data_IF_749635642594
#
_entry.id   IF_749635642594
#
_cell.length_a   1.000
_cell.length_b   1.000
_cell.length_c   1.000
_cell.angle_alpha   90.00
_cell.angle_beta   90.00
_cell.angle_gamma   90.00
#
_symmetry.space_group_name_H-M   'P 1'
#
loop_
_entity.id
_entity.type
_entity.pdbx_description
1 polymer ?
#
# COMPACT_ATOMS: atom_id res chain seq x y z
N UNK A 1 2.01 35.06 23.03
CA UNK A 1 1.86 33.90 22.28
C UNK A 1 2.95 34.04 20.86
N UNK A 2 3.41 32.77 20.78
CA UNK A 2 4.52 32.26 19.65
C UNK A 2 4.08 33.18 18.13
N UNK A 3 5.15 33.79 17.64
CA UNK A 3 4.82 33.94 16.47
C UNK A 3 4.64 32.79 14.88
N UNK A 4 4.72 32.79 14.32
CA UNK A 4 4.06 31.39 12.86
C UNK A 4 5.56 31.62 12.73
N UNK A 5 6.91 32.28 12.66
CA UNK A 5 7.97 31.89 12.11
C UNK A 5 8.76 31.20 13.27
N UNK A 6 8.30 31.55 14.56
CA UNK A 6 8.98 31.09 15.97
C UNK A 6 8.17 29.82 15.80
N UNK A 7 7.27 29.09 15.64
CA UNK A 7 6.36 28.04 15.67
C UNK A 7 7.39 27.35 14.59
N UNK A 8 7.78 27.99 12.82
CA UNK A 8 8.37 27.41 12.18
C UNK A 8 9.85 26.78 12.68
N UNK A 9 10.31 27.40 13.48
CA UNK A 9 12.11 27.25 13.79
C UNK A 9 11.60 26.17 14.98
N UNK A 10 10.85 26.42 15.78
CA UNK A 10 10.46 25.60 16.77
C UNK A 10 10.15 23.94 16.09
N UNK A 11 9.57 23.82 14.73
CA UNK A 11 8.96 22.56 14.36
C UNK A 11 10.07 22.00 13.42
N UNK A 12 11.55 23.01 12.90
CA UNK A 12 12.35 22.72 12.34
C UNK A 12 13.58 21.83 13.23
N UNK A 13 13.85 22.48 14.96
CA UNK A 13 14.54 22.11 15.63
C UNK A 13 14.00 20.19 16.13
N UNK A 14 13.00 20.87 16.45
CA UNK A 14 12.34 19.08 16.84
C UNK A 14 12.02 18.05 15.72
N UNK A 15 12.48 18.41 14.27
CA UNK A 15 12.39 17.53 13.25
C UNK A 15 14.11 16.95 13.06
N UNK A 16 14.98 18.36 13.40
CA UNK A 16 16.08 17.76 13.25
C UNK A 16 16.59 16.95 14.10
N UNK A 17 16.02 17.38 15.75
CA UNK A 17 16.42 16.31 16.75
C UNK A 17 16.03 15.21 16.74
N UNK A 18 14.56 14.72 16.45
CA UNK A 18 14.05 13.57 16.06
C UNK A 18 15.13 12.68 15.39
N UNK A 19 15.41 13.23 13.74
CA UNK A 19 16.34 13.02 13.08
C UNK A 19 17.37 11.77 13.71
N UNK A 20 18.51 13.34 14.74
CA UNK A 20 19.90 12.45 15.48
C UNK A 20 19.35 11.21 16.57
N UNK A 21 18.01 11.69 17.39
CA UNK A 21 17.46 10.51 18.26
C UNK A 21 17.68 9.28 17.29
N UNK A 22 16.03 9.21 16.16
CA UNK A 22 16.16 7.85 15.63
C UNK A 22 17.36 7.15 15.33
N UNK A 23 18.41 7.68 14.49
CA UNK A 23 19.51 7.15 14.64
C UNK A 23 20.00 6.63 15.49
N UNK A 24 20.34 6.91 16.53
CA UNK A 24 21.01 6.03 17.71
C UNK A 24 19.83 4.88 18.03
N UNK A 25 18.93 4.72 18.17
CA UNK A 25 18.13 3.62 18.25
C UNK A 25 18.07 2.22 17.33
N UNK A 26 18.65 2.85 16.13
CA UNK A 26 18.73 1.49 15.26
C UNK A 26 20.20 0.82 15.09
N UNK A 27 21.00 0.78 16.21
CA UNK A 27 21.71 0.58 16.83
C UNK A 27 21.65 -0.80 17.43
N UNK A 28 20.97 -0.67 18.49
CA UNK A 28 20.58 -1.63 19.14
C UNK A 28 19.39 -2.44 19.06
N UNK A 29 18.44 -1.92 18.24
CA UNK A 29 17.37 -2.87 17.57
C UNK A 29 16.67 -3.34 18.25
N UNK A 30 16.16 -2.39 19.40
CA UNK A 30 15.14 -2.93 20.57
C UNK A 30 13.71 -2.31 19.45
N UNK A 31 13.04 -3.39 19.68
CA UNK A 31 11.53 -3.02 18.88
C UNK A 31 10.95 -2.47 19.79
N UNK A 32 10.92 -2.59 21.34
CA UNK A 32 9.92 -2.32 22.34
C UNK A 32 10.16 -0.45 22.12
N UNK A 33 11.12 -0.20 22.46
CA UNK A 33 12.23 0.97 22.46
C UNK A 33 11.84 1.54 21.16
N UNK A 34 11.63 1.18 19.84
CA UNK A 34 12.05 2.01 18.93
C UNK A 34 10.30 2.20 18.78
N UNK A 35 8.96 1.37 19.07
CA UNK A 35 8.15 1.48 18.85
C UNK A 35 7.22 2.96 19.87
N UNK A 36 7.73 2.58 21.04
CA UNK A 36 7.99 3.82 21.69
C UNK A 36 7.79 5.38 21.39
N UNK A 37 9.73 5.41 21.04
CA UNK A 37 9.96 6.73 20.31
C UNK A 37 8.87 6.67 19.16
N UNK A 38 8.68 6.04 18.56
CA UNK A 38 7.79 6.47 17.10
C UNK A 38 6.55 6.90 17.80
N UNK A 39 5.65 6.05 18.26
CA UNK A 39 4.31 6.73 19.01
C UNK A 39 4.75 8.00 19.56
N UNK A 40 5.49 7.76 20.23
CA UNK A 40 6.04 9.65 21.15
C UNK A 40 5.86 10.58 19.92
N UNK A 41 6.69 10.34 18.89
CA UNK A 41 7.45 11.32 18.10
C UNK A 41 5.85 11.82 17.18
N UNK A 42 5.20 10.76 16.85
CA UNK A 42 3.51 11.16 16.55
C UNK A 42 3.04 11.60 16.29
N UNK A 43 2.83 11.80 17.89
CA UNK A 43 1.86 12.92 18.67
C UNK A 43 2.54 13.99 18.89
N UNK A 44 3.78 14.14 19.11
CA UNK A 44 4.20 15.39 18.93
C UNK A 44 4.36 16.21 17.48
N UNK A 45 4.61 15.75 16.61
CA UNK A 45 4.41 15.67 15.43
C UNK A 45 3.29 16.21 14.74
N UNK A 46 2.39 15.23 15.52
CA UNK A 46 0.20 15.58 14.71
C UNK A 46 -0.07 16.88 15.24
N UNK A 47 0.66 17.29 17.00
CA UNK A 47 0.33 18.65 17.50
C UNK A 47 0.80 20.06 16.85
N UNK A 48 1.66 19.70 16.21
CA UNK A 48 2.41 20.51 15.70
C UNK A 48 1.69 21.02 13.92
N UNK A 49 1.22 19.58 13.31
CA UNK A 49 0.31 19.59 11.89
C UNK A 49 -0.53 20.25 11.77
N UNK A 50 -0.76 20.40 12.93
CA UNK A 50 -2.42 20.88 13.19
C UNK A 50 -2.11 22.37 13.66
N UNK A 51 -1.51 22.79 14.47
CA UNK A 51 -1.59 24.00 14.54
C UNK A 51 -0.68 24.87 13.48
N UNK A 52 0.35 24.32 12.83
CA UNK A 52 1.15 24.65 11.63
C UNK A 52 0.15 25.11 10.59
N UNK A 53 -1.09 24.09 10.52
CA UNK A 53 -1.71 24.11 9.15
C UNK A 53 -2.84 24.78 9.17
N UNK A 54 -3.54 25.32 10.63
CA UNK A 54 -4.38 26.22 11.37
C UNK A 54 -3.52 27.70 10.83
N UNK A 55 -2.84 28.07 10.79
CA UNK A 55 -1.45 29.12 10.98
C UNK A 55 -1.63 29.56 9.29
N UNK A 56 -1.22 28.40 8.56
CA UNK A 56 -0.89 29.09 7.08
C UNK A 56 -1.85 28.39 6.38
N UNK A 57 -3.05 28.08 6.64
CA UNK A 57 -4.84 28.24 5.59
C UNK A 57 -4.12 26.63 4.57
N UNK A 58 -4.98 26.43 4.06
CA UNK A 58 -5.34 25.42 3.17
C UNK A 58 -5.48 26.11 1.61
N UNK A 59 -5.14 27.26 1.76
CA UNK A 59 -5.28 27.56 0.03
C UNK A 59 -3.54 27.80 -0.28
N UNK A 60 -3.50 27.38 -1.72
CA UNK A 60 -1.92 27.33 -2.39
C UNK A 60 -2.83 28.68 -3.55
N UNK A 61 -2.23 29.53 -3.85
CA UNK A 61 -2.00 30.21 -4.60
C UNK A 61 -1.23 29.89 -5.76
N UNK A 62 -1.65 29.42 -7.30
CA UNK A 62 -0.34 29.15 -7.71
C UNK A 62 0.90 30.26 -8.14
N UNK A 63 2.06 29.86 -8.19
CA UNK A 63 2.93 30.70 -8.41
C UNK A 63 3.32 31.00 -9.81
N UNK A 64 2.39 30.45 -11.12
CA UNK A 64 2.50 30.75 -12.11
C UNK A 64 1.62 32.36 -12.34
N UNK A 65 2.54 32.93 -13.00
CA UNK A 65 2.49 34.47 -13.70
C UNK A 65 2.74 35.34 -13.17
N UNK A 66 3.81 35.57 -12.00
CA UNK A 66 4.51 37.01 -12.41
C UNK A 66 5.61 37.07 -12.58
N UNK A 67 6.47 38.07 -13.71
CA UNK A 67 7.22 38.85 -14.20
C UNK A 67 8.37 39.01 -13.16
N UNK A 68 9.32 38.27 -14.24
CA UNK A 68 10.32 38.59 -13.47
C UNK A 68 11.28 39.81 -12.87
N UNK A 69 10.70 41.15 -13.62
CA UNK A 69 11.68 42.26 -13.38
C UNK A 69 10.84 43.19 -12.38
N UNK A 70 9.99 43.11 -11.49
CA UNK A 70 9.10 43.92 -10.83
C UNK A 70 8.89 43.48 -9.26
N UNK A 71 9.52 43.34 -8.22
CA UNK A 71 9.54 43.10 -7.16
C UNK A 71 9.92 44.01 -6.23
N UNK A 72 9.39 45.01 -5.16
CA UNK A 72 9.23 45.14 -4.40
C UNK A 72 9.84 44.16 -3.43
N UNK A 73 10.93 44.81 -2.60
CA UNK A 73 11.82 43.97 -1.34
C UNK A 73 10.67 43.64 -0.58
N UNK A 74 9.87 43.98 -0.14
CA UNK A 74 8.69 43.93 1.17
C UNK A 74 7.98 42.44 0.17
N UNK A 75 7.31 42.39 -0.65
CA UNK A 75 6.35 41.90 -1.20
C UNK A 75 7.46 40.14 -1.39
N UNK A 76 8.87 40.72 -1.92
CA UNK A 76 9.77 39.31 -2.01
C UNK A 76 9.77 38.70 -0.70
N UNK A 77 10.11 39.47 0.38
CA UNK A 77 10.36 39.06 1.77
C UNK A 77 8.83 38.46 2.39
N UNK A 78 7.38 38.62 2.12
CA UNK A 78 6.16 38.20 2.80
C UNK A 78 6.10 36.59 1.52
N UNK A 79 6.56 36.32 0.64
CA UNK A 79 6.66 35.52 -0.39
C UNK A 79 7.55 34.17 0.18
N UNK A 80 8.75 34.89 0.72
CA UNK A 80 9.82 34.03 1.28
C UNK A 80 9.42 33.47 2.38
N UNK A 81 8.69 34.24 3.22
CA UNK A 81 8.21 33.28 4.73
C UNK A 81 6.77 32.94 4.75
N UNK A 82 5.75 32.92 3.53
CA UNK A 82 5.07 31.77 3.24
C UNK A 82 5.77 30.45 2.54
N UNK A 83 6.40 30.64 1.58
CA UNK A 83 7.08 29.61 1.41
C UNK A 83 8.10 28.56 2.33
N UNK A 84 8.27 29.15 3.04
CA UNK A 84 9.41 28.59 4.52
C UNK A 84 8.19 27.91 4.87
N UNK A 85 7.04 28.53 5.56
CA UNK A 85 6.11 27.80 5.78
C UNK A 85 5.67 26.65 5.45
N UNK A 86 5.21 26.81 4.09
CA UNK A 86 4.87 25.61 3.55
C UNK A 86 5.88 24.14 3.45
N UNK A 87 7.09 25.01 3.14
CA UNK A 87 8.51 23.64 3.09
C UNK A 87 8.58 23.21 4.82
N UNK A 88 8.07 24.25 5.85
CA UNK A 88 8.12 23.48 7.47
C UNK A 88 7.20 22.30 7.14
N UNK A 89 5.96 22.50 6.95
CA UNK A 89 4.38 22.03 6.46
C UNK A 89 4.98 20.37 5.93
N UNK A 90 5.05 20.72 4.47
CA UNK A 90 5.78 19.67 4.04
C UNK A 90 6.59 18.53 4.44
N UNK A 91 7.94 19.00 5.03
CA UNK A 91 8.71 18.60 5.90
C UNK A 91 8.22 17.69 6.95
N UNK A 92 7.46 18.36 7.77
CA UNK A 92 6.23 17.76 8.90
C UNK A 92 5.40 16.75 8.56
N UNK A 93 4.88 17.12 7.49
CA UNK A 93 4.08 15.59 6.79
C UNK A 93 4.00 14.62 6.26
N UNK A 94 6.03 14.96 5.56
CA UNK A 94 6.87 13.79 5.43
C UNK A 94 7.34 12.69 6.27
N UNK A 95 7.99 13.54 7.68
CA UNK A 95 8.61 12.85 8.81
C UNK A 95 6.68 12.06 9.41
N UNK A 96 5.78 12.81 9.40
CA UNK A 96 4.57 11.91 9.98
C UNK A 96 4.51 10.28 9.07
N UNK A 97 4.58 10.67 8.25
CA UNK A 97 4.23 9.62 7.16
C UNK A 97 5.62 8.42 7.43
N UNK A 98 6.85 8.68 7.44
CA UNK A 98 8.12 8.12 7.97
C UNK A 98 7.91 7.39 9.47
N UNK A 99 7.16 7.75 10.25
CA UNK A 99 7.31 7.33 11.29
C UNK A 99 5.77 6.47 11.38
N UNK A 100 4.76 6.51 10.44
CA UNK A 100 3.27 5.42 10.22
C UNK A 100 4.46 4.77 10.09
N UNK A 101 5.00 4.58 8.26
CA UNK A 101 5.23 3.45 7.39
C UNK A 101 6.33 2.33 8.49
N UNK A 102 6.97 2.95 9.58
CA UNK A 102 8.08 3.00 10.52
C UNK A 102 6.91 1.51 11.59
N UNK A 103 6.01 2.26 12.28
CA UNK A 103 4.92 1.35 13.17
C UNK A 103 4.00 0.45 12.44
N UNK A 104 4.06 0.64 11.07
CA UNK A 104 2.92 -0.24 9.88
C UNK A 104 4.10 -1.60 9.93
N UNK A 105 5.05 -1.26 9.61
CA UNK A 105 5.87 -2.14 9.19
C UNK A 105 6.18 -3.39 10.60
N UNK A 106 6.63 -2.31 11.83
CA UNK A 106 6.96 -3.56 12.81
C UNK A 106 5.47 -3.94 13.12
N UNK A 107 4.15 -3.34 13.37
CA UNK A 107 3.32 -4.24 13.59
C UNK A 107 2.61 -5.33 12.27
N UNK A 108 3.09 -5.20 10.61
CA UNK A 108 2.63 -6.61 10.15
C UNK A 108 3.76 -7.38 10.67
N UNK A 109 4.65 -7.36 11.02
CA UNK A 109 5.81 -8.22 11.38
C UNK A 109 5.74 -8.96 13.17
N UNK A 110 5.17 -8.04 13.80
CA UNK A 110 5.00 -8.58 15.02
C UNK A 110 4.43 -8.52 15.86
N UNK A 111 3.64 -9.36 16.52
CA UNK A 111 2.43 -9.25 17.88
C UNK A 111 3.09 -9.03 19.04
N UNK A 112 2.12 -7.80 19.97
CA UNK A 112 2.33 -7.95 21.07
C UNK A 112 1.37 -7.75 21.91
N UNK A 113 2.04 -8.45 23.32
CA UNK A 113 0.93 -8.94 24.09
C UNK A 113 1.31 -8.75 25.67
N UNK A 114 0.18 -8.42 26.67
CA UNK A 114 0.55 -8.14 27.72
C UNK A 114 -0.29 -9.13 28.47
N UNK A 115 0.86 -10.17 29.27
CA UNK A 115 0.24 -11.27 29.53
C UNK A 115 -0.80 -12.02 28.67
N UNK A 116 -1.68 -12.16 27.79
CA UNK A 116 -2.59 -13.43 27.18
C UNK A 116 -3.12 -12.75 25.98
N UNK A 117 -3.33 -11.21 26.22
CA UNK A 117 -3.99 -10.09 25.52
C UNK A 117 -3.41 -9.31 24.19
N UNK A 118 -3.11 -9.87 23.21
CA UNK A 118 -2.59 -9.14 21.98
C UNK A 118 -2.99 -7.70 22.24
N UNK A 119 -2.27 -6.24 22.14
CA UNK A 119 -2.40 -5.06 22.25
C UNK A 119 -1.98 -4.27 20.90
N UNK A 120 -2.93 -3.74 20.48
CA UNK A 120 -2.74 -2.52 19.27
C UNK A 120 -0.96 -1.56 19.66
N UNK A 121 -0.33 -1.50 18.29
CA UNK A 121 1.29 -1.20 18.41
C UNK A 121 0.92 0.36 18.99
N UNK A 122 -0.45 1.02 18.55
CA UNK A 122 -0.13 2.50 19.12
C UNK A 122 -1.06 3.10 20.49
N UNK A 123 -0.89 1.70 21.38
CA UNK A 123 -1.21 2.04 22.78
C UNK A 123 -0.06 2.04 23.37
N UNK A 124 0.60 1.68 23.20
CA UNK A 124 2.44 1.29 24.07
C UNK A 124 3.26 3.09 23.67
N UNK A 125 2.37 3.48 24.98
CA UNK A 125 3.11 4.76 24.49
C UNK A 125 3.49 5.24 26.08
N UNK A 126 3.85 4.41 27.61
CA UNK A 126 4.34 5.02 28.84
C UNK A 126 5.43 3.89 29.05
N UNK A 127 6.60 4.39 28.91
CA UNK A 127 7.62 3.66 29.39
C UNK A 127 7.62 2.51 30.37
N UNK A 128 6.93 2.82 31.58
CA UNK A 128 6.76 1.99 32.55
C UNK A 128 5.93 0.66 32.30
N UNK A 129 5.10 0.63 30.80
CA UNK A 129 4.60 -0.76 30.65
C UNK A 129 5.39 -1.65 29.72
N UNK A 130 6.77 -1.36 29.44
CA UNK A 130 7.29 -1.87 28.20
C UNK A 130 8.15 -3.08 28.77
N UNK A 131 8.43 -3.05 30.18
CA UNK A 131 8.43 -4.23 30.75
C UNK A 131 7.72 -5.72 30.85
N UNK A 132 6.31 -5.27 30.52
CA UNK A 132 5.41 -6.21 30.74
C UNK A 132 4.91 -6.81 29.41
N UNK A 133 5.64 -6.25 28.50
CA UNK A 133 4.91 -6.40 26.93
C UNK A 133 5.54 -7.11 26.15
N UNK A 134 5.68 -8.70 25.86
CA UNK A 134 5.83 -9.59 24.99
C UNK A 134 6.03 -9.44 23.42
N UNK A 135 7.20 -9.73 22.91
CA UNK A 135 7.20 -9.52 21.26
C UNK A 135 7.08 -10.80 20.94
N UNK A 136 6.26 -11.06 20.22
CA UNK A 136 6.04 -12.43 19.35
C UNK A 136 6.22 -12.19 17.48
N UNK A 137 7.10 -12.65 17.17
CA UNK A 137 7.09 -12.76 15.25
C UNK A 137 6.36 -13.35 15.05
N UNK A 138 5.72 -12.72 13.97
CA UNK A 138 4.69 -13.16 13.03
C UNK A 138 4.98 -14.06 12.13
N UNK A 139 4.18 -15.18 11.94
CA UNK A 139 4.78 -16.56 11.00
C UNK A 139 5.42 -16.30 9.34
N UNK A 140 4.39 -14.92 8.80
CA UNK A 140 4.75 -13.91 7.77
C UNK A 140 5.35 -12.83 7.63
N UNK A 141 6.45 -12.91 6.88
CA UNK A 141 7.44 -11.22 7.35
C UNK A 141 6.69 -10.30 5.79
N UNK A 142 6.21 -9.19 6.22
CA UNK A 142 5.67 -8.07 5.34
C UNK A 142 6.45 -7.14 5.37
N UNK A 143 7.47 -6.79 3.90
CA UNK A 143 8.32 -5.97 3.49
C UNK A 143 9.40 -6.21 4.42
N UNK A 144 10.88 -4.98 4.27
CA UNK A 144 11.69 -5.57 5.19
C UNK A 144 12.28 -4.38 6.36
N UNK A 145 12.56 -5.43 7.85
CA UNK A 145 12.69 -4.55 8.37
C UNK A 145 14.32 -3.77 7.91
N UNK A 146 15.21 -4.24 7.49
CA UNK A 146 16.26 -3.72 7.03
C UNK A 146 16.47 -2.11 6.68
N UNK A 147 15.42 -1.83 5.91
CA UNK A 147 14.29 -0.24 5.47
C UNK A 147 14.17 0.52 6.39
N UNK A 148 14.09 0.24 7.96
CA UNK A 148 13.51 1.12 8.76
C UNK A 148 14.74 2.45 9.21
N UNK A 149 16.11 1.99 9.38
CA UNK A 149 17.30 3.46 9.85
C UNK A 149 17.16 4.15 8.61
N UNK A 150 16.60 3.41 7.21
CA UNK A 150 16.75 4.67 6.22
C UNK A 150 15.49 5.27 5.91
N UNK A 151 14.48 5.27 6.58
CA UNK A 151 13.28 6.18 6.59
C UNK A 151 13.63 7.75 6.82
N UNK A 152 12.69 9.00 6.01
CA UNK A 152 13.34 9.87 6.17
C UNK A 152 12.23 10.51 8.07
N UNK A 153 12.80 10.38 9.09
CA UNK A 153 12.08 10.47 10.15
C UNK A 153 12.11 12.00 10.66
N UNK A 154 13.22 12.58 9.96
CA UNK A 154 13.23 14.07 9.95
C UNK A 154 12.70 14.95 9.10
N UNK A 155 11.67 14.43 8.19
CA UNK A 155 11.12 14.49 7.04
C UNK A 155 12.18 15.27 5.58
N UNK A 156 13.15 15.15 5.75
CA UNK A 156 14.09 15.81 4.71
C UNK A 156 15.37 14.62 3.96
N UNK A 157 14.17 14.43 3.17
CA UNK A 157 14.36 13.57 2.21
C UNK A 157 15.73 13.75 1.20
N UNK A 158 15.77 14.64 0.51
CA UNK A 158 16.74 15.53 -0.40
C UNK A 158 18.00 15.88 0.64
N UNK A 159 17.65 16.35 2.14
CA UNK A 159 19.23 16.38 2.69
C UNK A 159 19.89 15.13 2.44
N UNK A 160 18.82 14.13 2.76
CA UNK A 160 19.44 12.75 3.36
C UNK A 160 20.46 12.01 1.86
N UNK A 161 19.58 12.12 0.92
CA UNK A 161 19.83 11.95 -0.14
C UNK A 161 21.06 12.69 -0.77
N UNK A 162 21.33 13.80 -0.31
CA UNK A 162 22.34 14.71 -0.93
C UNK A 162 24.00 13.92 0.19
N UNK A 163 23.70 13.45 1.10
CA UNK A 163 24.29 12.69 1.88
C UNK A 163 24.75 11.62 1.37
N UNK A 164 24.02 11.27 0.48
CA UNK A 164 24.33 9.35 0.10
C UNK A 164 24.94 9.63 -1.42
N UNK A 165 25.52 8.04 -2.10
CA UNK A 165 26.36 7.50 -3.03
C UNK A 165 25.29 8.06 -4.28
N UNK A 166 26.34 8.11 -5.30
CA UNK A 166 26.05 8.51 -6.43
C UNK A 166 24.51 7.19 -7.09
N UNK A 167 24.84 6.45 -6.75
CA UNK A 167 24.31 5.18 -7.12
C UNK A 167 22.79 5.44 -6.35
N UNK A 168 23.26 5.62 -5.18
CA UNK A 168 21.74 5.54 -4.19
C UNK A 168 21.05 6.95 -4.83
N UNK A 169 21.05 7.87 -5.43
CA UNK A 169 20.60 8.95 -6.14
C UNK A 169 20.22 8.53 -7.27
N UNK A 170 20.88 7.56 -8.15
CA UNK A 170 20.20 7.33 -9.24
C UNK A 170 19.18 5.86 -9.12
N UNK A 171 19.09 5.20 -8.28
CA UNK A 171 18.30 4.14 -7.59
C UNK A 171 17.18 5.08 -6.42
N UNK A 172 17.11 6.30 -6.29
CA UNK A 172 16.20 6.92 -5.87
C UNK A 172 15.34 7.41 -6.42
N UNK A 173 16.06 7.96 -8.24
CA UNK A 173 15.48 8.17 -9.05
C UNK A 173 14.15 7.53 -9.84
N UNK A 174 14.85 6.38 -10.32
CA UNK A 174 14.36 5.11 -10.91
C UNK A 174 13.40 4.84 -9.86
N UNK A 175 13.53 4.39 -8.39
CA UNK A 175 12.42 3.98 -8.01
C UNK A 175 10.93 5.00 -7.85
N UNK A 176 11.95 6.23 -7.65
CA UNK A 176 10.37 7.68 -7.19
C UNK A 176 9.38 7.62 -9.29
N UNK A 177 10.52 7.05 -10.26
CA UNK A 177 9.53 7.39 -11.24
C UNK A 177 8.67 6.02 -11.62
N UNK A 178 9.08 4.79 -11.43
CA UNK A 178 8.40 3.96 -11.55
C UNK A 178 7.31 3.81 -10.56
N UNK A 179 7.48 4.51 -9.27
CA UNK A 179 6.81 4.23 -8.20
C UNK A 179 5.12 5.40 -8.83
N UNK A 180 5.57 6.46 -9.47
CA UNK A 180 4.94 7.52 -10.07
C UNK A 180 4.25 7.65 -11.42
N UNK A 181 4.34 6.44 -11.79
CA UNK A 181 4.51 5.70 -13.09
C UNK A 181 3.30 5.57 -13.15
N UNK A 182 2.15 6.68 -14.57
CA UNK A 182 1.29 6.88 -14.43
C UNK A 182 0.31 5.49 -15.85
N UNK A 183 0.17 4.34 -15.27
CA UNK A 183 -0.23 2.93 -15.12
C UNK A 183 -1.71 3.64 -16.99
N UNK A 184 -1.59 2.47 -17.69
CA UNK A 184 -1.98 3.03 -18.97
C UNK A 184 -3.56 2.99 -19.03
N UNK A 185 -4.40 3.94 -18.63
CA UNK A 185 -5.73 4.63 -18.15
C UNK A 185 -6.82 3.59 -18.92
N UNK A 186 -7.08 2.91 -18.17
CA UNK A 186 -8.65 2.00 -19.06
C UNK A 186 -9.45 2.86 -18.52
N UNK A 187 -10.80 2.84 -19.61
CA UNK A 187 -12.35 3.38 -19.08
C UNK A 187 -12.85 2.39 -17.63
N UNK A 188 -13.12 3.27 -16.36
CA UNK A 188 -13.22 1.82 -15.50
C UNK A 188 -14.94 2.06 -15.35
N UNK A 189 -15.83 3.30 -15.48
CA UNK A 189 -17.03 3.44 -15.13
C UNK A 189 -17.32 4.98 -16.24
N UNK A 190 -18.86 4.62 -16.47
CA UNK A 190 -19.29 5.72 -16.94
C UNK A 190 -20.00 6.42 -15.99
N UNK A 191 -19.25 8.27 -15.80
CA UNK A 191 -20.19 8.96 -14.75
C UNK A 191 -21.28 9.31 -15.92
N UNK A 192 -22.23 8.87 -14.81
CA UNK A 192 -23.56 9.58 -15.57
C UNK A 192 -24.47 10.39 -14.54
N UNK A 193 -25.29 11.02 -15.11
CA UNK A 193 -26.03 11.65 -14.29
C UNK A 193 -27.12 11.07 -14.66
N UNK A 194 -28.47 10.83 -13.72
CA UNK A 194 -29.49 10.66 -14.00
C UNK A 194 -30.69 11.31 -13.26
N UNK A 195 -31.34 11.92 -14.41
CA UNK A 195 -32.26 12.49 -13.47
C UNK A 195 -33.68 11.60 -13.79
N UNK A 196 -34.80 11.75 -12.55
CA UNK A 196 -35.83 10.64 -12.04
C UNK A 196 -36.69 11.33 -11.49
N UNK A 197 -37.98 10.83 -11.07
CA UNK A 197 -38.89 11.42 -10.59
C UNK A 197 -39.25 11.10 -9.24
N UNK A 198 -38.97 11.38 -8.20
CA UNK A 198 -39.38 11.06 -6.67
C UNK A 198 -40.13 11.68 -6.13
N UNK A 199 -41.46 11.39 -5.49
CA UNK A 199 -42.16 12.69 -4.29
C UNK A 199 -42.83 13.54 -5.44
N UNK A 200 -43.43 13.23 -6.62
CA UNK A 200 -43.73 14.74 -7.20
C UNK A 200 -42.55 15.55 -7.61
N UNK A 201 -40.80 15.60 -7.49
CA UNK A 201 -40.02 16.34 -7.97
C UNK A 201 -39.18 15.86 -8.65
N UNK A 202 -38.81 16.26 -9.36
CA UNK A 202 -37.60 15.67 -10.53
C UNK A 202 -36.24 15.67 -9.48
N UNK A 203 -35.59 14.90 -9.44
CA UNK A 203 -34.00 14.99 -8.90
C UNK A 203 -33.26 14.78 -9.59
N UNK A 204 -31.68 15.18 -9.34
CA UNK A 204 -30.62 14.39 -10.40
C UNK A 204 -29.39 14.00 -9.45
N UNK A 205 -29.34 12.92 -9.61
CA UNK A 205 -28.14 12.21 -9.18
C UNK A 205 -26.98 11.65 -9.81
N UNK A 206 -25.83 11.64 -9.35
CA UNK A 206 -24.33 10.97 -10.42
C UNK A 206 -24.09 10.10 -9.65
N UNK A 207 -24.03 9.12 -10.37
CA UNK A 207 -23.14 7.60 -10.22
C UNK A 207 -22.71 7.23 -11.17
N UNK A 208 -21.59 6.23 -11.16
CA UNK A 208 -20.43 5.58 -11.93
C UNK A 208 -21.00 4.37 -12.17
N UNK A 209 -21.23 3.65 -13.27
CA UNK A 209 -21.80 2.08 -13.48
C UNK A 209 -20.45 1.52 -14.26
N UNK A 210 -19.91 0.53 -13.98
CA UNK A 210 -18.86 -0.50 -14.73
C UNK A 210 -19.13 0.11 -16.52
N UNK A 211 -18.36 0.02 -17.49
CA UNK A 211 -18.09 -0.02 -18.14
C UNK A 211 -18.89 -0.83 -19.04
N UNK A 212 -18.19 -2.34 -18.33
CA UNK A 212 -19.19 -3.78 -18.98
C UNK A 212 -20.46 -3.94 -18.37
N UNK A 213 -21.15 -3.27 -17.47
CA UNK A 213 -22.55 -3.73 -16.98
C UNK A 213 -23.39 -2.84 -18.42
N UNK A 214 -25.08 -3.42 -18.13
CA UNK A 214 -26.01 -2.50 -19.02
C UNK A 214 -26.16 -1.47 -18.24
N UNK A 215 -25.74 -0.47 -18.47
CA UNK A 215 -26.57 0.63 -17.71
C UNK A 215 -27.92 0.49 -17.63
N UNK A 216 -28.94 0.63 -18.61
CA UNK A 216 -30.25 0.54 -18.50
C UNK A 216 -30.77 -0.06 -17.48
N UNK A 217 -30.23 -1.46 -17.70
CA UNK A 217 -30.92 -2.41 -16.58
C UNK A 217 -30.67 -2.20 -15.51
N UNK A 218 -29.13 -1.40 -14.78
CA UNK A 218 -28.52 -1.04 -13.49
C UNK A 218 -29.51 0.20 -12.85
N UNK A 219 -30.12 0.66 -14.37
CA UNK A 219 -30.74 2.20 -13.98
C UNK A 219 -32.29 1.95 -13.66
N UNK A 220 -32.69 1.06 -14.70
CA UNK A 220 -34.18 0.55 -14.33
C UNK A 220 -34.51 -0.04 -12.89
N UNK A 221 -33.77 -1.13 -12.26
CA UNK A 221 -33.28 -1.48 -10.95
C UNK A 221 -33.28 -0.55 -9.87
N UNK A 222 -32.46 1.14 -10.16
CA UNK A 222 -32.41 2.00 -9.27
C UNK A 222 -33.71 2.81 -8.84
N UNK A 223 -34.04 2.79 -10.54
CA UNK A 223 -35.18 4.29 -10.26
C UNK A 223 -36.63 4.12 -11.18
N UNK A 224 -36.54 2.65 -11.47
CA UNK A 224 -37.43 2.47 -11.96
C UNK A 224 -37.95 3.19 -13.36
N UNK A 225 -39.33 2.44 -14.21
CA UNK A 225 -39.41 2.95 -15.76
C UNK A 225 -39.56 4.63 -15.97
N UNK A 226 -39.31 5.58 -15.16
CA UNK A 226 -38.91 7.05 -15.32
C UNK A 226 -38.12 7.66 -15.36
N UNK A 227 -36.84 7.63 -15.72
CA UNK A 227 -35.82 8.28 -16.20
C UNK A 227 -34.86 8.95 -16.93
N UNK A 228 -34.82 9.47 -17.35
CA UNK A 228 -33.45 10.59 -17.87
C UNK A 228 -32.38 10.36 -17.69
N UNK A 229 -30.97 10.03 -18.63
CA UNK A 229 -29.40 9.64 -17.95
C UNK A 229 -29.02 10.31 -19.51
N UNK A 230 -27.71 10.89 -18.58
CA UNK A 230 -26.82 11.27 -19.81
C UNK A 230 -24.98 11.09 -19.15
N UNK A 231 -24.68 10.59 -20.15
CA UNK A 231 -23.42 10.36 -19.68
C UNK A 231 -22.36 11.54 -19.68
N UNK A 232 -21.98 11.62 -18.10
CA UNK A 232 -20.86 13.37 -18.30
C UNK A 232 -19.31 13.29 -18.54
N UNK A 233 -19.01 11.73 -18.16
CA UNK A 233 -17.10 11.68 -18.31
C UNK A 233 -16.67 10.20 -18.80
N UNK A 234 -16.22 9.99 -18.79
CA UNK A 234 -15.42 8.31 -18.37
C UNK A 234 -14.35 8.66 -17.32
N UNK A 235 -14.74 7.71 -16.20
CA UNK A 235 -13.72 7.68 -15.02
C UNK A 235 -13.06 6.69 -15.40
N UNK A 236 -12.16 7.24 -15.60
CA UNK A 236 -10.30 6.77 -15.90
C UNK A 236 -9.37 6.52 -14.76
N UNK A 237 -9.21 5.06 -14.71
CA UNK A 237 -8.04 4.57 -13.94
C UNK A 237 -7.10 5.69 -13.03
N UNK A 238 -7.11 6.40 -12.00
CA UNK A 238 -6.34 7.02 -11.35
C UNK A 238 -5.21 5.66 -11.53
N UNK A 239 -4.01 6.10 -12.96
CA UNK A 239 -2.65 5.15 -13.11
C UNK A 239 -1.61 5.70 -12.27
N UNK A 240 -1.87 5.75 -11.13
CA UNK A 240 -0.63 5.83 -10.29
C UNK A 240 -0.79 4.38 -9.13
N UNK A 241 -0.11 3.88 -8.79
CA UNK A 241 -0.31 2.87 -7.61
C UNK A 241 -0.08 3.40 -6.52
N UNK A 242 0.41 4.50 -5.87
CA UNK A 242 0.46 5.09 -4.59
C UNK A 242 0.36 6.84 -4.55
N UNK A 243 -0.80 7.20 -4.25
CA UNK A 243 -1.42 8.53 -4.56
C UNK A 243 -0.72 9.45 -3.39
N UNK A 244 0.45 8.91 -2.51
CA UNK A 244 0.45 10.05 -1.77
C UNK A 244 2.50 10.36 -2.10
N UNK A 245 2.75 11.50 -2.03
CA UNK A 245 3.99 11.50 -2.55
C UNK A 245 4.95 11.47 -1.34
N UNK A 246 4.86 11.72 0.14
CA UNK A 246 5.64 11.49 0.70
C UNK A 246 6.09 9.82 1.40
N UNK A 247 5.11 8.91 1.08
CA UNK A 247 5.14 7.20 1.05
C UNK A 247 6.36 7.16 -0.26
N UNK A 248 5.74 7.88 -1.22
CA UNK A 248 6.87 7.19 -2.38
C UNK A 248 8.31 7.72 -2.54
N UNK A 249 8.57 8.77 -2.03
CA UNK A 249 9.74 9.45 -1.44
C UNK A 249 10.31 8.96 -0.38
N UNK A 250 9.76 8.42 0.80
CA UNK A 250 10.59 7.81 1.98
C UNK A 250 10.79 6.36 1.48
N UNK A 251 9.58 5.83 0.47
CA UNK A 251 9.74 4.29 -0.18
C UNK A 251 11.60 4.64 -0.80
N UNK A 252 11.67 5.37 -1.63
CA UNK A 252 12.45 5.69 -2.80
C UNK A 252 13.32 5.61 -2.33
N UNK A 253 14.10 7.01 -0.96
CA UNK A 253 15.02 7.31 0.07
C UNK A 253 15.34 5.44 0.59
N UNK A 254 14.16 4.54 1.39
CA UNK A 254 14.94 3.84 2.04
C UNK A 254 15.34 2.93 1.52
N UNK A 255 14.47 2.19 0.47
CA UNK A 255 15.60 1.76 -0.37
C UNK A 255 16.79 1.74 -1.50
N UNK A 256 17.03 2.74 -1.86
CA UNK A 256 17.94 3.01 -2.61
C UNK A 256 19.21 3.76 -1.61
N UNK A 257 18.86 3.60 -0.49
CA UNK A 257 20.08 3.54 0.60
C UNK A 257 20.34 2.53 1.12
N UNK A 258 19.59 1.28 1.32
CA UNK A 258 19.66 0.68 1.73
C UNK A 258 20.64 -0.30 0.71
N UNK A 259 20.32 -0.53 -0.42
CA UNK A 259 21.07 -1.59 -1.48
C UNK A 259 20.86 -0.53 -2.97
N UNK A 260 21.91 0.15 -3.29
CA UNK A 260 21.56 1.01 -4.21
C UNK A 260 21.32 -0.15 -5.64
N UNK A 261 21.87 -0.75 -5.87
CA UNK A 261 22.07 -1.77 -6.99
C UNK A 261 20.71 -2.75 -6.80
N UNK A 262 20.14 -3.60 -6.13
CA UNK A 262 18.80 -4.27 -6.22
C UNK A 262 17.71 -3.25 -5.29
N UNK A 263 18.09 -2.71 -4.94
CA UNK A 263 17.22 -1.38 -4.05
C UNK A 263 15.56 -1.75 -4.63
N UNK A 264 15.63 -1.42 -6.62
CA UNK A 264 14.22 -1.25 -6.94
C UNK A 264 13.59 -2.69 -7.37
N UNK A 265 14.53 -3.82 -7.43
CA UNK A 265 14.00 -5.09 -7.38
C UNK A 265 13.51 -5.58 -6.46
N UNK A 266 14.75 -5.49 -4.89
CA UNK A 266 14.00 -5.42 -3.61
C UNK A 266 12.45 -4.83 -2.76
N UNK A 267 12.14 -3.92 -3.87
CA UNK A 267 10.78 -3.03 -3.66
C UNK A 267 9.83 -3.45 -4.25
N UNK A 268 10.17 -4.12 -5.60
CA UNK A 268 9.35 -4.45 -6.37
C UNK A 268 8.64 -5.83 -5.87
N UNK A 269 9.96 -6.64 -4.99
CA UNK A 269 9.38 -7.63 -4.64
C UNK A 269 8.42 -7.87 -3.38
N UNK A 270 8.70 -6.82 -2.55
CA UNK A 270 8.24 -7.27 -1.23
C UNK A 270 6.79 -6.16 -1.57
N UNK A 271 6.37 -5.02 -2.68
CA UNK A 271 5.38 -4.87 -3.25
C UNK A 271 4.22 -5.89 -3.71
N UNK A 272 5.01 -7.12 -4.51
CA UNK A 272 4.36 -8.32 -4.69
C UNK A 272 4.01 -8.92 -4.06
N UNK A 273 5.11 -9.40 -3.22
CA UNK A 273 4.35 -10.08 -1.61
C UNK A 273 3.40 -9.14 -1.22
N UNK A 274 3.33 -8.07 -0.73
CA UNK A 274 2.25 -7.68 0.09
C UNK A 274 0.93 -7.85 -0.79
N UNK A 275 0.84 -7.30 -2.43
CA UNK A 275 -0.53 -8.43 -2.71
C UNK A 275 -0.52 -9.57 -2.70
N UNK A 276 0.25 -10.27 -2.62
CA UNK A 276 -0.30 -11.92 -2.57
C UNK A 276 -0.38 -12.69 -1.29
N UNK A 277 0.03 -12.21 -0.40
CA UNK A 277 -0.07 -12.08 1.26
C UNK A 277 -0.93 -11.68 2.19
N UNK A 278 -1.37 -10.74 1.26
CA UNK A 278 -2.51 -9.94 2.33
C UNK A 278 -4.02 -9.85 1.37
N UNK A 279 -4.81 -9.53 1.59
CA UNK A 279 -6.25 -9.30 1.43
C UNK A 279 -6.50 -7.94 1.25
N UNK A 280 -7.74 -7.54 0.70
CA UNK A 280 -7.66 -6.09 0.02
C UNK A 280 -8.38 -5.34 1.64
N UNK A 281 -8.66 -6.15 2.15
CA UNK A 281 -9.35 -5.88 3.64
C UNK A 281 -7.88 -5.60 4.55
N UNK A 282 -6.82 -6.43 4.92
CA UNK A 282 -5.75 -6.73 5.13
C UNK A 282 -5.05 -5.16 5.24
N UNK A 283 -4.66 -5.35 3.39
CA UNK A 283 -3.99 -3.95 3.45
C UNK A 283 -4.86 -2.15 3.69
N UNK A 284 -6.00 -2.46 3.70
CA UNK A 284 -6.82 -1.16 4.53
C UNK A 284 -6.01 -1.14 5.89
N UNK A 285 -6.34 -2.20 6.73
CA UNK A 285 -5.92 -2.10 8.33
C UNK A 285 -4.81 -1.87 8.46
N UNK A 286 -3.56 -2.71 7.57
CA UNK A 286 -2.13 -2.51 7.77
C UNK A 286 -1.66 -1.57 7.69
N UNK A 287 -1.92 -0.80 6.61
CA UNK A 287 -1.47 0.93 6.30
C UNK A 287 -0.04 0.83 6.32
N UNK A 288 0.70 -0.17 5.46
CA UNK A 288 2.29 -0.72 5.36
C UNK A 288 2.82 0.77 4.45
N UNK A 289 1.79 0.35 3.44
CA UNK A 289 2.56 1.69 2.44
C UNK A 289 1.02 2.74 2.29
N UNK A 290 0.94 3.75 3.02
CA UNK A 290 -0.18 4.55 2.93
C UNK A 290 -0.40 4.88 1.23
N UNK A 291 -1.78 4.70 1.19
CA UNK A 291 -2.09 5.49 -0.08
C UNK A 291 -1.65 4.45 -1.34
N UNK A 292 -1.42 3.27 -1.10
CA UNK A 292 -1.09 2.58 -2.26
C UNK A 292 -2.99 1.83 -2.89
N UNK A 293 -2.65 1.25 -3.71
CA UNK A 293 -3.90 1.03 -4.16
C UNK A 293 -4.20 -0.90 -3.73
N UNK A 294 -5.48 -0.59 -2.96
CA UNK A 294 -6.03 -1.98 -2.19
C UNK A 294 -5.85 -3.34 -3.51
N UNK A 295 -6.09 -3.10 -4.24
CA UNK A 295 -5.82 -3.97 -6.37
C UNK A 295 -5.55 -3.12 -7.21
N UNK A 296 -4.79 -3.61 -8.58
CA UNK A 296 -4.37 -2.96 -9.71
C UNK A 296 -5.65 -3.35 -10.65
N UNK A 297 -5.34 -2.89 -11.35
CA UNK A 297 -6.31 -2.63 -12.59
C UNK A 297 -5.99 -2.64 -14.09
N UNK A 298 -4.18 -2.13 -13.66
CA UNK A 298 -3.15 -1.86 -14.98
C UNK A 298 -1.67 -2.08 -14.85
N UNK A 299 -1.12 -2.10 -15.74
CA UNK A 299 0.38 -2.49 -15.47
C UNK A 299 1.29 -1.32 -14.77
N UNK A 300 2.19 -1.72 -13.85
CA UNK A 300 3.28 -1.25 -13.47
C UNK A 300 4.63 -1.87 -13.81
N UNK A 301 5.43 -1.02 -14.09
CA UNK A 301 6.49 -1.69 -14.45
C UNK A 301 7.43 -1.53 -12.90
N UNK A 302 6.82 -1.55 -11.88
CA UNK A 302 7.99 -1.76 -10.53
C UNK A 302 7.79 -3.38 -10.13
N UNK A 303 6.63 -3.85 -10.53
CA UNK A 303 6.34 -4.97 -10.51
C UNK A 303 7.12 -6.38 -11.60
N UNK A 304 7.10 -5.72 -12.15
CA UNK A 304 8.40 -6.51 -13.36
C UNK A 304 9.53 -7.09 -13.04
N UNK A 305 10.26 -6.34 -12.07
CA UNK A 305 11.56 -5.96 -12.01
C UNK A 305 12.14 -7.35 -11.17
N UNK A 306 11.21 -8.19 -10.05
CA UNK A 306 12.02 -9.19 -9.59
C UNK A 306 11.79 -10.74 -10.36
N UNK A 307 11.15 -10.36 -11.73
CA UNK A 307 10.96 -11.66 -12.47
C UNK A 307 12.42 -11.08 -14.24
N UNK A 308 12.43 -10.05 -14.13
CA UNK A 308 13.35 -9.38 -15.78
C UNK A 308 14.11 -10.66 -15.85
N UNK A 309 15.04 -11.64 -15.35
CA UNK A 309 15.70 -12.59 -15.19
C UNK A 309 15.28 -13.87 -15.69
N UNK A 310 14.27 -14.22 -15.54
CA UNK A 310 13.37 -15.23 -15.47
C UNK A 310 13.43 -15.56 -17.52
N UNK A 311 13.51 -16.40 -18.09
CA UNK A 311 13.97 -17.12 -19.39
C UNK A 311 12.79 -16.17 -21.05
N UNK A 312 11.64 -17.18 -20.00
CA UNK A 312 10.11 -16.63 -20.07
C UNK A 312 9.17 -15.11 -20.20
N UNK A 313 10.06 -15.02 -19.43
CA UNK A 313 9.75 -13.30 -18.92
C UNK A 313 9.31 -12.25 -19.93
N UNK A 314 8.20 -11.59 -19.84
CA UNK A 314 7.24 -10.67 -20.79
C UNK A 314 7.16 -9.25 -19.55
N UNK A 315 7.12 -8.25 -20.51
CA UNK A 315 6.41 -6.96 -19.87
C UNK A 315 5.33 -7.34 -19.48
N UNK A 316 4.53 -6.83 -18.29
CA UNK A 316 3.95 -6.59 -17.36
C UNK A 316 3.47 -8.33 -16.58
N UNK A 317 3.95 -8.79 -16.75
CA UNK A 317 3.90 -10.06 -16.23
C UNK A 317 3.52 -10.31 -14.71
N UNK A 318 4.40 -8.98 -13.61
CA UNK A 318 4.12 -9.17 -12.62
C UNK A 318 2.71 -8.56 -11.89
N UNK A 319 2.38 -7.29 -12.76
CA UNK A 319 1.06 -7.00 -12.42
C UNK A 319 -0.09 -7.53 -12.99
N UNK A 320 0.43 -8.76 -13.79
CA UNK A 320 -1.13 -9.44 -14.34
C UNK A 320 -1.54 -10.34 -13.66
N UNK A 321 -0.19 -11.21 -13.02
CA UNK A 321 -0.24 -11.85 -11.70
C UNK A 321 -1.47 -11.30 -10.41
N UNK A 322 -0.85 -9.67 -10.23
CA UNK A 322 -1.90 -9.52 -9.06
C UNK A 322 -3.07 -9.24 -9.05
N UNK A 323 -3.07 -8.84 -10.76
CA UNK A 323 -5.04 -8.35 -11.38
C UNK A 323 -5.29 -9.26 -11.39
N UNK A 324 -4.69 -11.20 -11.94
CA UNK A 324 -6.08 -11.95 -11.54
C UNK A 324 -5.93 -12.56 -9.95
N UNK A 325 -5.14 -12.11 -8.87
CA UNK A 325 -5.41 -12.60 -8.01
C UNK A 325 -6.50 -11.53 -7.48
N UNK A 326 -6.62 -10.26 -7.76
CA UNK A 326 -7.53 -9.53 -7.62
C UNK A 326 -9.26 -10.02 -8.08
N UNK A 327 -9.07 -10.71 -8.67
CA UNK A 327 -10.20 -11.42 -9.55
C UNK A 327 -10.67 -12.46 -8.93
N UNK A 328 -9.90 -13.55 -8.56
CA UNK A 328 -10.21 -14.49 -7.93
C UNK A 328 -10.53 -14.12 -6.11
N UNK A 329 -10.11 -13.14 -5.84
CA UNK A 329 -9.83 -13.00 -4.51
C UNK A 329 -11.46 -12.53 -4.50
N UNK A 330 -12.00 -11.79 -5.92
CA UNK A 330 -13.46 -10.99 -5.85
C UNK A 330 -14.47 -12.25 -5.92
N UNK A 331 -14.02 -13.20 -6.70
CA UNK A 331 -14.85 -14.70 -6.90
C UNK A 331 -15.14 -15.60 -5.64
N UNK A 332 -14.09 -15.56 -4.85
CA UNK A 332 -13.92 -16.08 -3.36
C UNK A 332 -15.06 -15.72 -3.00
N UNK A 333 -15.23 -14.23 -2.66
CA UNK A 333 -16.60 -13.18 -1.94
C UNK A 333 -17.83 -14.19 -1.36
N UNK A 334 -17.89 -14.92 -0.43
CA UNK A 334 -19.25 -15.73 -0.34
C UNK A 334 -18.80 -17.00 -0.51
N UNK A 335 -17.53 -17.41 -0.97
CA UNK A 335 -17.15 -18.76 -0.52
C UNK A 335 -16.28 -19.18 -0.03
N UNK A 336 -15.94 -18.36 1.35
CA UNK A 336 -15.30 -18.25 2.49
C UNK A 336 -14.82 -19.98 3.53
N UNK A 337 -16.69 -20.16 3.26
CA UNK A 337 -16.85 -20.93 4.72
C UNK A 337 -16.31 -22.57 3.78
N UNK A 338 -15.97 -22.33 2.29
CA UNK A 338 -15.88 -23.91 1.89
C UNK A 338 -14.25 -23.94 1.94
N UNK A 339 -13.29 -22.97 2.44
CA UNK A 339 -11.76 -22.77 2.47
C UNK A 339 -11.17 -21.93 3.80
N UNK A 340 -12.70 -22.29 4.51
CA UNK A 340 -12.60 -21.87 6.33
C UNK A 340 -11.14 -21.72 6.81
N UNK A 341 -10.48 -22.92 6.71
CA UNK A 341 -9.08 -23.62 7.10
C UNK A 341 -7.80 -23.04 6.47
N UNK A 342 -8.03 -22.19 5.45
CA UNK A 342 -6.70 -21.93 4.98
C UNK A 342 -6.42 -20.21 5.44
N UNK A 343 -5.26 -19.89 6.21
CA UNK A 343 -4.75 -18.58 6.37
C UNK A 343 -4.76 -17.68 5.00
N UNK A 344 -5.01 -16.38 4.93
CA UNK A 344 -5.22 -15.71 3.27
C UNK A 344 -3.83 -15.34 2.87
N UNK A 345 -2.71 -15.35 3.84
CA UNK A 345 -1.33 -15.25 3.26
C UNK A 345 -1.21 -16.66 2.86
N UNK A 346 -1.47 -18.08 2.88
CA UNK A 346 -1.10 -19.46 2.49
C UNK A 346 -2.44 -19.50 0.90
N UNK A 347 -3.47 -19.16 0.93
CA UNK A 347 -4.69 -18.80 0.06
C UNK A 347 -4.04 -18.18 -1.25
N UNK A 348 -3.36 -16.96 -0.82
CA UNK A 348 -2.19 -16.10 -1.94
C UNK A 348 -1.20 -17.19 -2.28
N UNK A 349 -0.32 -18.01 -1.35
CA UNK A 349 0.29 -18.52 -2.43
C UNK A 349 0.15 -19.43 -2.99
N UNK A 350 -1.28 -20.35 -2.98
CA UNK A 350 -2.29 -21.06 -4.02
C UNK A 350 -2.80 -20.54 -5.04
N UNK A 351 -3.28 -18.80 -4.51
CA UNK A 351 -3.42 -18.67 -6.14
C UNK A 351 -2.12 -17.91 -6.90
N UNK A 352 -1.31 -18.03 -6.58
CA UNK A 352 0.25 -17.56 -7.50
C UNK A 352 0.49 -18.90 -7.90
N UNK A 353 0.40 -19.90 -7.29
CA UNK A 353 0.56 -21.10 -7.80
C UNK A 353 -0.28 -21.58 -9.16
N UNK A 354 -1.72 -21.28 -8.82
CA UNK A 354 -2.41 -21.47 -10.07
C UNK A 354 -2.56 -20.68 -11.05
N UNK A 355 -2.39 -19.30 -10.60
CA UNK A 355 -2.24 -18.57 -11.98
C UNK A 355 -0.43 -18.36 -13.02
N UNK A 356 0.24 -18.97 -12.04
CA UNK A 356 1.78 -18.49 -12.83
C UNK A 356 2.16 -20.08 -12.89
N UNK A 357 3.47 -19.87 -13.89
CA UNK A 357 4.43 -21.02 -14.12
C UNK A 357 4.77 -21.64 -13.52
N UNK A 358 5.41 -20.90 -12.12
CA UNK A 358 5.73 -21.93 -10.86
C UNK A 358 5.17 -22.92 -10.30
N UNK A 359 6.17 -23.80 -10.35
CA UNK A 359 6.37 -24.82 -8.82
C UNK A 359 6.14 -24.48 -7.15
N UNK A 360 5.53 -25.65 -6.63
CA UNK A 360 5.84 -24.75 -5.24
C UNK A 360 6.79 -24.41 -4.03
N UNK A 361 7.95 -24.86 -4.86
CA UNK A 361 9.13 -24.26 -4.46
C UNK A 361 10.08 -22.82 -4.94
N UNK A 362 9.61 -23.03 -5.90
CA UNK A 362 9.28 -21.27 -6.54
C UNK A 362 8.62 -20.14 -5.88
N UNK A 363 7.17 -20.90 -5.61
CA UNK A 363 6.28 -19.78 -5.00
C UNK A 363 6.59 -19.59 -3.64
N UNK A 364 7.33 -20.97 -2.44
CA UNK A 364 7.58 -20.61 -1.40
C UNK A 364 8.84 -19.79 -1.00
N UNK A 365 9.52 -19.83 -1.93
CA UNK A 365 10.77 -19.25 -2.25
C UNK A 365 10.15 -17.77 -2.46
N UNK A 366 9.43 -17.53 -3.56
CA UNK A 366 9.36 -15.89 -4.05
C UNK A 366 8.12 -15.13 -3.19
N UNK A 367 7.26 -16.10 -2.63
CA UNK A 367 6.66 -15.50 -0.58
C UNK A 367 7.31 -15.63 0.40
N UNK A 368 8.32 -16.42 0.47
CA UNK A 368 8.88 -16.35 1.87
C UNK A 368 8.21 -16.86 2.37
N UNK A 369 7.36 -18.57 2.44
CA UNK A 369 6.25 -19.23 2.72
C UNK A 369 7.11 -20.67 3.60
N UNK A 370 6.24 -21.14 4.29
CA UNK A 370 6.61 -23.13 4.05
C UNK A 370 6.21 -23.64 3.71
N UNK A 371 7.40 -24.14 2.62
CA UNK A 371 7.25 -25.52 1.60
C UNK A 371 6.12 -26.22 1.75
N UNK A 372 6.11 -27.01 2.90
CA UNK A 372 5.14 -27.98 3.37
C UNK A 372 3.36 -27.44 3.85
N UNK A 373 3.27 -26.19 4.47
CA UNK A 373 2.36 -25.51 4.53
C UNK A 373 1.85 -25.07 3.43
N UNK A 374 2.24 -24.60 2.19
CA UNK A 374 1.93 -24.40 1.09
C UNK A 374 1.07 -25.60 0.45
N UNK A 375 2.19 -26.17 0.46
CA UNK A 375 2.16 -27.75 -0.13
C UNK A 375 0.08 -28.26 0.37
N UNK A 376 0.25 -28.33 1.67
CA UNK A 376 -1.21 -28.54 2.17
C UNK A 376 -2.39 -27.27 2.29
N UNK A 377 -2.39 -26.19 2.01
CA UNK A 377 -3.02 -25.28 1.34
C UNK A 377 -3.08 -25.29 -0.22
N UNK A 378 -2.57 -26.05 -1.04
CA UNK A 378 -2.65 -25.86 -2.25
C UNK A 378 -3.85 -27.79 -2.16
N UNK A 379 -3.67 -28.32 -1.69
CA UNK A 379 -4.09 -29.84 -1.55
C UNK A 379 -5.99 -29.17 -0.94
N UNK A 380 -5.91 -28.58 -0.12
CA UNK A 380 -7.58 -27.95 0.24
C UNK A 380 -8.04 -27.87 -0.95
N UNK A 381 -7.30 -26.85 -1.28
CA UNK A 381 -8.03 -25.74 -2.35
C UNK A 381 -8.48 -26.84 -3.69
N UNK A 382 -7.75 -28.05 -3.64
CA UNK A 382 -8.16 -29.08 -4.65
C UNK A 382 -9.25 -29.79 -4.20
N UNK A 383 -9.53 -30.10 -2.93
CA UNK A 383 -10.69 -30.92 -2.21
C UNK A 383 -11.48 -30.26 -1.92
N UNK A 384 -11.47 -29.04 -2.11
CA UNK A 384 -12.75 -28.01 -2.20
C UNK A 384 -13.57 -28.17 -3.31
N UNK A 385 -12.84 -28.38 -4.39
CA UNK A 385 -13.20 -28.41 -6.00
C UNK A 385 -13.18 -27.16 -6.43
N UNK A 386 -12.56 -25.71 -5.70
CA UNK A 386 -12.54 -24.35 -6.18
C UNK A 386 -11.52 -24.28 -7.14
N UNK A 387 -10.72 -24.78 -7.63
CA UNK A 387 -9.95 -25.05 -8.63
C UNK A 387 -9.95 -25.42 -9.56
N UNK A 388 -11.17 -25.67 -10.32
CA UNK A 388 -11.89 -25.60 -11.79
C UNK A 388 -12.59 -24.52 -11.61
N UNK A 389 -13.13 -23.93 -10.54
CA UNK A 389 -13.85 -22.74 -11.17
C UNK A 389 -13.63 -21.43 -11.00
N UNK A 390 -12.11 -21.08 -10.52
CA UNK A 390 -10.95 -20.40 -10.16
C UNK A 390 -9.72 -20.41 -10.93
N UNK A 391 -9.68 -20.98 -11.89
CA UNK A 391 -8.21 -21.48 -12.68
C UNK A 391 -8.30 -21.84 -14.24
N UNK A 392 -8.35 -21.55 -15.49
CA UNK A 392 -8.12 -21.87 -16.43
C UNK A 392 -7.27 -23.45 -16.58
N UNK A 393 -5.86 -23.13 -15.98
CA UNK A 393 -5.33 -24.69 -16.66
C UNK A 393 -5.24 -24.89 -14.98
N UNK A 394 -6.01 -26.54 -15.11
CA UNK A 394 -5.93 -27.16 -14.03
C UNK A 394 -5.09 -28.24 -13.92
N UNK A 395 -4.37 -28.51 -15.46
CA UNK A 395 -3.18 -29.76 -14.92
C UNK A 395 -2.37 -29.91 -14.11
N UNK A 396 -1.98 -28.67 -13.57
CA UNK A 396 -0.92 -28.19 -12.50
C UNK A 396 -1.69 -28.72 -10.68
N UNK A 397 -2.66 -28.98 -10.70
CA UNK A 397 -3.29 -29.36 -9.68
C UNK A 397 -4.02 -30.48 -9.54
N UNK A 398 -3.37 -31.50 -10.42
CA UNK A 398 -4.17 -32.86 -10.78
C UNK A 398 -2.83 -34.09 -9.89
N UNK A 399 -1.71 -33.52 -9.83
CA UNK A 399 -0.67 -33.86 -8.51
C UNK A 399 -1.31 -33.98 -6.98
N UNK A 400 -1.87 -33.19 -6.91
CA UNK A 400 -2.64 -33.03 -5.70
C UNK A 400 -4.15 -33.61 -5.65
N UNK A 401 -4.68 -34.21 -6.40
CA UNK A 401 -6.17 -35.08 -6.63
C UNK A 401 -5.72 -36.24 -5.48
N UNK A 402 -6.63 -36.84 -5.36
CA UNK A 402 -6.70 -38.15 -4.62
C UNK A 402 -7.07 -39.35 -5.84
N UNK A 403 -5.85 -39.91 -5.27
CA UNK A 403 -5.42 -41.27 -5.83
C UNK A 403 -6.33 -42.15 -6.45
N UNK A 404 -7.39 -42.21 -5.35
CA UNK A 404 -7.97 -43.16 -5.04
C UNK A 404 -9.46 -43.22 -5.85
N UNK A 405 -10.13 -44.33 -6.87
CA UNK A 405 -11.41 -43.80 -7.16
C UNK A 405 -12.21 -44.31 -6.08
N UNK A 406 -12.18 -44.23 -5.24
CA UNK A 406 -13.55 -44.37 -3.78
C UNK A 406 -13.23 -42.62 -3.70
N UNK A 407 -12.49 -42.12 -3.52
CA UNK A 407 -12.28 -41.24 -3.48
C UNK A 407 -12.37 -39.85 -4.12
N UNK A 408 -12.38 -40.17 -5.57
CA UNK A 408 -12.47 -39.41 -7.06
C UNK A 408 -13.96 -39.39 -7.06
N UNK A 409 -14.79 -40.92 -6.80
CA UNK A 409 -16.78 -40.59 -6.97
C UNK A 409 -16.33 -40.08 -5.70
N UNK A 410 -16.22 -40.02 -4.88
CA UNK A 410 -16.79 -39.04 -3.35
C UNK A 410 -17.00 -37.31 -3.44
N UNK A 411 -15.64 -37.17 -4.27
CA UNK A 411 -15.99 -35.76 -4.71
C UNK A 411 -16.57 -35.25 -5.90
N UNK A 412 -17.32 -36.54 -6.77
CA UNK A 412 -17.65 -36.05 -7.63
C UNK A 412 -19.42 -35.94 -7.48
N UNK A 413 -19.53 -36.99 -6.25
CA UNK A 413 -20.73 -36.82 -5.13
C UNK A 413 -21.09 -35.42 -4.83
N UNK A 414 -20.13 -34.95 -4.45
CA UNK A 414 -20.21 -33.56 -3.74
C UNK A 414 -20.19 -32.42 -4.15
N UNK A 415 -19.77 -32.35 -5.78
CA UNK A 415 -20.01 -31.46 -6.56
C UNK A 415 -20.68 -31.38 -7.13
N UNK A 416 -22.09 -32.19 -7.47
CA UNK A 416 -23.18 -32.20 -7.99
C UNK A 416 -24.34 -31.68 -6.73
#
# INVERSE_FOLDING_TARGET
MTTTEELVAQVNKILDDIGIDMAGLFESFDILSLVFHLNRNIEILRDFEEELSRRVGETVPSVRGLDKKEKDPHIRWLYKKKHNRILALERLRSAIVAHKMALALISANYSFYIGNKEIDVKTIKKHEELRRIRVVKKPVILGRLEILPHLAYSGDVLKLLGQESVEAREAFKLIKAKLREKGVVRKKSFRIEVEYWESGRLKKTRLDIPTDADIESELRKRFGKRFRWRVLSYVKTKGVLINNHYTVDNLALAYATFDPERGPELLGLDLFRYYFLTSEKERESLGLYPDIKLCIDCHYSIFDLPFMKEKWFRTGFGSMMIIQKCEIEKMLSGKRSEISNIPNYLLGGAILYGVSPFNEEKVAELLGLDLDKLTEAIRKLVLSGLHTSLFTNVEKFEKFMPKSDKAKRFLELLQG
#
